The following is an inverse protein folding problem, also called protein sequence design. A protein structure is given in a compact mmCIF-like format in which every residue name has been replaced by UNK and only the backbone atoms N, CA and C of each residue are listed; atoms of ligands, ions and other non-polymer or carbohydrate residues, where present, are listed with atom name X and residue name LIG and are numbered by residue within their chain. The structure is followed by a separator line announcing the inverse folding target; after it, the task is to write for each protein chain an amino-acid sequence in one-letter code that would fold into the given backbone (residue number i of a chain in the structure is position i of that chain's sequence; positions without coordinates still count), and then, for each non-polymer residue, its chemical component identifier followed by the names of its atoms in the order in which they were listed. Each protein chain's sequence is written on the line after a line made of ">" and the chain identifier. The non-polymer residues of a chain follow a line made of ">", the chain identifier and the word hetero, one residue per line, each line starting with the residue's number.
data_IF_175845064262
#
_entry.id   IF_175845064262
#
_cell.length_a   1.000
_cell.length_b   1.000
_cell.length_c   1.000
_cell.angle_alpha   90.00
_cell.angle_beta   90.00
_cell.angle_gamma   90.00
#
_symmetry.space_group_name_H-M   'P 1'
#
loop_
_entity.id
_entity.type
_entity.pdbx_description
1 polymer ?
#
# COMPACT_ATOMS: atom_id res chain seq x y z
N UNK A 1 -13.53 -18.33 -25.69
CA UNK A 1 -13.15 -17.43 -25.00
C UNK A 1 -14.38 -17.18 -24.02
N UNK A 2 -13.61 -17.02 -22.64
CA UNK A 2 -14.79 -16.90 -21.31
C UNK A 2 -13.06 -16.52 -19.87
N UNK A 3 -11.83 -16.89 -20.08
CA UNK A 3 -10.91 -16.38 -19.24
C UNK A 3 -10.89 -14.93 -19.09
N UNK A 4 -11.33 -13.85 -19.66
CA UNK A 4 -11.64 -12.80 -19.46
C UNK A 4 -12.20 -11.93 -18.26
N UNK A 5 -13.19 -13.08 -18.09
CA UNK A 5 -14.69 -12.09 -17.37
C UNK A 5 -14.29 -12.46 -15.90
N UNK A 6 -13.60 -14.31 -15.39
CA UNK A 6 -13.43 -14.88 -14.69
C UNK A 6 -12.06 -14.22 -13.67
N UNK A 7 -11.04 -13.84 -14.58
CA UNK A 7 -9.65 -13.61 -14.73
C UNK A 7 -9.95 -11.99 -13.76
N UNK A 8 -10.85 -11.20 -14.56
CA UNK A 8 -10.98 -10.24 -13.64
C UNK A 8 -11.60 -9.95 -12.89
N UNK A 9 -12.74 -10.44 -12.76
CA UNK A 9 -13.54 -10.73 -11.28
C UNK A 9 -12.48 -10.96 -9.81
N UNK A 10 -11.76 -11.82 -10.40
CA UNK A 10 -11.04 -12.43 -9.49
C UNK A 10 -9.55 -11.26 -8.96
N UNK A 11 -9.47 -10.72 -10.12
CA UNK A 11 -8.74 -9.77 -9.73
C UNK A 11 -9.05 -8.54 -9.32
N UNK A 12 -10.42 -8.11 -9.41
CA UNK A 12 -11.07 -6.90 -8.33
C UNK A 12 -10.81 -7.48 -6.95
N UNK A 13 -11.31 -9.06 -6.62
CA UNK A 13 -11.45 -9.32 -5.20
C UNK A 13 -10.30 -9.24 -5.02
N UNK A 14 -8.72 -9.69 -5.82
CA UNK A 14 -7.64 -9.20 -4.94
C UNK A 14 -7.16 -7.84 -4.59
N UNK A 15 -7.46 -6.97 -5.70
CA UNK A 15 -7.34 -5.67 -5.20
C UNK A 15 -8.50 -5.19 -4.08
N UNK A 16 -9.22 -5.63 -4.19
CA UNK A 16 -10.01 -4.88 -2.99
C UNK A 16 -9.33 -5.49 -1.72
N UNK A 17 -9.45 -6.59 -1.05
CA UNK A 17 -8.82 -7.19 -0.50
C UNK A 17 -6.93 -6.39 -0.04
N UNK A 18 -6.63 -6.67 -0.90
CA UNK A 18 -4.97 -5.78 -0.97
C UNK A 18 -5.75 -4.41 0.10
N UNK A 19 -6.64 -3.56 -0.61
CA UNK A 19 -6.78 -2.21 0.21
C UNK A 19 -7.33 -2.29 1.46
N UNK A 20 -8.11 -3.06 1.83
CA UNK A 20 -8.51 -3.41 3.08
C UNK A 20 -7.14 -3.93 3.65
N UNK A 21 -6.28 -4.79 3.65
CA UNK A 21 -5.01 -4.97 4.53
C UNK A 21 -4.57 -3.87 4.84
N UNK A 22 -4.17 -2.69 3.72
CA UNK A 22 -3.57 -1.68 3.55
C UNK A 22 -4.04 -0.46 4.55
N UNK A 23 -5.38 -0.43 4.01
CA UNK A 23 -5.99 0.53 5.10
C UNK A 23 -5.89 -0.32 6.49
N UNK A 24 -6.07 -1.20 7.23
CA UNK A 24 -6.20 -1.74 8.06
C UNK A 24 -5.13 -1.58 8.70
N UNK A 25 -3.50 -1.61 8.05
CA UNK A 25 -2.16 -1.36 9.06
C UNK A 25 -1.58 -0.02 8.93
N UNK A 26 -2.68 1.29 7.95
CA UNK A 26 -2.11 1.92 8.53
C UNK A 26 -3.25 2.76 9.35
N UNK A 27 -4.28 2.60 9.39
CA UNK A 27 -5.62 2.96 10.85
C UNK A 27 -4.69 2.23 12.36
N UNK A 28 -4.32 1.16 11.61
CA UNK A 28 -3.75 0.72 12.97
C UNK A 28 -1.78 1.53 13.28
N UNK A 29 -1.62 1.87 12.60
CA UNK A 29 -0.47 2.83 12.67
C UNK A 29 -0.59 3.96 13.52
N UNK A 30 -2.06 4.73 12.47
CA UNK A 30 -1.97 5.69 12.87
C UNK A 30 -2.71 6.14 14.20
N UNK A 31 -3.85 4.80 14.81
CA UNK A 31 -4.55 4.69 15.85
C UNK A 31 -4.16 4.64 17.19
N UNK A 32 -2.77 3.54 17.17
CA UNK A 32 -2.47 2.47 18.36
C UNK A 32 -0.98 2.83 18.41
N UNK A 33 -0.26 3.36 17.42
CA UNK A 33 1.15 3.88 17.84
C UNK A 33 1.16 5.17 18.19
N UNK A 34 1.15 6.18 19.73
CA UNK A 34 1.18 7.17 20.55
C UNK A 34 2.00 7.95 19.95
N UNK A 35 2.72 7.73 18.82
CA UNK A 35 4.04 8.54 18.68
C UNK A 35 3.53 9.63 17.23
N UNK A 36 4.24 10.55 16.96
CA UNK A 36 4.37 10.84 15.75
C UNK A 36 4.56 10.52 14.55
N UNK A 37 3.43 10.19 13.83
CA UNK A 37 3.76 8.89 12.54
C UNK A 37 4.55 9.48 11.31
N UNK A 38 5.80 9.42 11.48
CA UNK A 38 6.75 9.77 10.22
C UNK A 38 6.31 9.10 9.16
N UNK A 39 6.49 9.73 8.35
CA UNK A 39 6.53 9.40 6.47
C UNK A 39 7.39 7.78 6.56
N UNK A 40 8.50 7.70 7.00
CA UNK A 40 9.37 6.84 6.71
C UNK A 40 8.80 5.39 7.83
N UNK A 41 7.87 5.54 8.85
CA UNK A 41 7.39 4.56 9.55
C UNK A 41 6.12 3.83 9.06
N UNK A 42 5.56 4.81 8.08
CA UNK A 42 4.47 4.41 7.61
C UNK A 42 4.77 3.41 6.64
N UNK A 43 5.80 3.80 5.90
CA UNK A 43 6.32 3.02 4.53
C UNK A 43 7.19 1.65 5.33
N UNK A 44 7.67 1.91 5.99
CA UNK A 44 8.04 0.17 6.92
C UNK A 44 7.25 -0.74 7.10
N UNK A 45 6.21 0.15 8.20
CA UNK A 45 4.55 -0.65 8.43
C UNK A 45 4.17 -1.59 6.77
N UNK A 46 4.12 -0.89 6.20
CA UNK A 46 3.67 -1.46 4.30
C UNK A 46 4.34 -2.55 4.20
N UNK A 47 6.35 -2.14 4.09
CA UNK A 47 6.94 -3.22 3.69
C UNK A 47 6.93 -4.70 4.56
N UNK A 48 6.75 -4.28 5.91
CA UNK A 48 6.63 -5.54 6.86
C UNK A 48 5.54 -6.15 6.78
N UNK A 49 4.37 -5.53 6.26
CA UNK A 49 3.07 -6.21 6.12
C UNK A 49 3.14 -7.10 4.73
N UNK A 50 3.86 -6.20 3.49
CA UNK A 50 3.81 -7.22 2.44
C UNK A 50 4.89 -8.00 2.35
N UNK A 51 6.17 -8.28 3.36
CA UNK A 51 6.96 -9.17 3.80
C UNK A 51 6.14 -10.66 4.39
N UNK A 52 5.40 -9.79 4.86
CA UNK A 52 4.24 -10.97 5.75
C UNK A 52 3.35 -12.04 4.62
N UNK A 53 2.48 -11.30 4.32
CA UNK A 53 1.68 -11.40 3.16
C UNK A 53 2.52 -12.42 1.98
N UNK A 54 3.74 -11.98 1.62
CA UNK A 54 4.55 -13.06 0.51
C UNK A 54 4.90 -13.90 1.41
N UNK A 55 5.47 -14.19 2.21
CA UNK A 55 5.64 -15.48 3.10
C UNK A 55 4.70 -16.36 3.82
N UNK A 56 3.35 -15.92 3.18
CA UNK A 56 2.22 -16.78 4.15
C UNK A 56 1.31 -17.52 2.85
N UNK A 57 1.72 -16.22 1.73
CA UNK A 57 0.57 -16.77 0.32
C UNK A 57 1.41 -17.13 -0.44
N UNK A 58 2.91 -16.70 -0.80
CA UNK A 58 3.78 -16.62 -1.79
C UNK A 58 3.54 -15.11 -2.86
N UNK A 59 5.20 -15.26 -3.25
CA UNK A 59 4.87 -14.13 -4.38
C UNK A 59 3.62 -14.34 -5.88
N UNK A 60 3.45 -15.23 -6.10
CA UNK A 60 2.84 -15.33 -7.17
C UNK A 60 1.13 -15.08 -6.88
N UNK A 61 1.04 -14.88 -5.42
CA UNK A 61 -0.43 -14.91 -5.00
C UNK A 61 -1.12 -13.86 -5.69
N UNK A 62 -2.00 -13.84 -6.10
CA UNK A 62 -2.71 -12.06 -6.97
C UNK A 62 -3.07 -11.30 -5.72
N UNK A 63 -3.25 -11.37 -4.43
CA UNK A 63 -3.23 -10.31 -3.35
C UNK A 63 -2.04 -9.69 -3.03
N UNK A 64 -1.43 -10.79 -2.54
CA UNK A 64 0.11 -10.04 -2.69
C UNK A 64 0.79 -8.75 -3.69
N UNK A 65 0.47 -9.08 -4.91
CA UNK A 65 0.55 -8.73 -5.98
C UNK A 65 0.02 -7.43 -5.97
N UNK A 66 -1.29 -7.71 -5.89
CA UNK A 66 -2.44 -5.92 -6.02
C UNK A 66 -1.97 -5.27 -4.62
N UNK A 67 -1.55 -5.92 -2.93
CA UNK A 67 -1.01 -5.37 -2.55
C UNK A 67 0.27 -4.37 -2.62
N UNK A 68 1.45 -4.92 -3.73
CA UNK A 68 2.70 -4.40 -3.85
C UNK A 68 2.36 -3.63 -4.64
N UNK A 69 1.32 -3.57 -5.71
CA UNK A 69 0.68 -2.35 -6.38
C UNK A 69 0.78 -1.06 -5.75
N UNK A 70 -0.33 -1.70 -4.84
CA UNK A 70 -0.70 0.14 -3.79
C UNK A 70 -0.03 0.40 -2.98
N UNK A 71 1.01 -0.41 -2.48
CA UNK A 71 2.22 -0.20 -1.86
C UNK A 71 2.90 0.93 -2.49
N UNK A 72 3.41 0.60 -3.32
CA UNK A 72 4.48 1.48 -4.65
C UNK A 72 3.78 2.55 -4.97
N UNK A 73 2.50 2.68 -5.24
CA UNK A 73 1.39 3.46 -5.49
C UNK A 73 1.66 5.11 -4.22
N UNK A 74 1.24 4.15 -3.51
CA UNK A 74 1.10 5.07 -2.19
C UNK A 74 2.39 5.53 -2.03
N UNK A 75 4.03 5.38 -1.60
CA UNK A 75 5.11 5.15 -1.71
C UNK A 75 5.23 6.05 -2.69
N UNK A 76 4.82 6.68 -3.86
CA UNK A 76 5.44 6.94 -5.13
C UNK A 76 4.63 8.83 -4.15
N UNK A 77 3.35 8.38 -4.22
CA UNK A 77 2.49 9.48 -3.87
C UNK A 77 3.22 10.46 -2.67
N UNK A 78 3.40 9.47 -1.52
CA UNK A 78 4.17 10.37 -0.44
C UNK A 78 5.14 10.65 -0.51
N UNK A 79 6.40 10.30 -1.54
CA UNK A 79 7.45 10.84 -2.05
C UNK A 79 7.10 12.24 -2.80
N UNK A 80 6.43 12.09 -3.81
CA UNK A 80 5.65 13.29 -4.59
C UNK A 80 5.06 14.46 -4.28
N UNK A 81 4.48 14.36 -2.64
CA UNK A 81 3.98 14.98 -2.01
C UNK A 81 5.16 15.69 -1.19
N UNK A 82 6.43 15.66 -1.13
CA UNK A 82 7.38 16.00 -0.20
C UNK A 82 7.80 17.05 -1.57
N UNK A 83 7.87 17.26 -2.97
CA UNK A 83 8.53 18.08 -3.80
C UNK A 83 7.33 19.23 -4.54
N UNK A 84 6.24 19.14 -3.88
CA UNK A 84 5.22 20.03 -3.77
C UNK A 84 5.39 20.69 -2.61
N UNK A 85 5.42 20.22 -1.75
CA UNK A 85 5.42 21.06 -0.05
C UNK A 85 6.91 22.08 -0.09
N UNK A 86 8.27 21.61 -0.67
CA UNK A 86 9.00 22.05 -0.75
C UNK A 86 9.40 23.31 -1.87
N UNK A 87 8.59 23.30 -3.10
CA UNK A 87 8.66 24.17 -4.06
C UNK A 87 7.63 25.44 -3.39
N UNK A 88 6.48 24.82 -2.85
CA UNK A 88 5.39 25.73 -2.44
C UNK A 88 6.23 26.82 -1.30
N UNK A 89 7.08 26.47 -0.40
CA UNK A 89 7.76 27.31 0.50
C UNK A 89 8.98 27.93 0.34
N UNK A 90 9.56 27.43 -0.86
CA UNK A 90 10.25 28.89 -1.74
C UNK A 90 9.64 29.65 -2.23
N UNK A 91 8.82 29.65 -2.43
CA UNK A 91 7.89 31.31 -3.13
C UNK A 91 7.59 32.27 -2.23
N UNK A 92 8.15 32.44 -0.71
CA UNK A 92 7.56 33.81 -0.17
C UNK A 92 9.07 34.51 0.49
#
# INVERSE_FOLDING_TARGET
>A
MDGSVEGRADWAVAAITAHCIMTEALVHTICFELADVSRTRLLKVLDIVYDQLEGGLGCDDRTVRAFGEQRDSMRSLLVSSVIQAEMGSASE
#
